data_IF_358850070105
#
_entry.id   IF_358850070105
#
_cell.length_a   1.000
_cell.length_b   1.000
_cell.length_c   1.000
_cell.angle_alpha   90.00
_cell.angle_beta   90.00
_cell.angle_gamma   90.00
#
_symmetry.space_group_name_H-M   'P 1'
#
loop_
_entity.id
_entity.type
_entity.pdbx_description
1 polymer ?
#
# COMPACT_ATOMS: atom_id res chain seq x y z
N UNK A 1 15.01 -15.88 3.75
CA UNK A 1 13.76 -15.47 3.32
C UNK A 1 13.80 -14.87 1.76
N UNK A 2 14.88 -13.98 1.70
CA UNK A 2 15.36 -13.71 0.28
C UNK A 2 15.22 -14.96 -1.10
N UNK A 3 16.19 -16.14 -0.83
CA UNK A 3 16.23 -16.98 -1.45
C UNK A 3 14.67 -17.65 -1.59
N UNK A 4 13.84 -17.80 -0.87
CA UNK A 4 12.58 -18.33 -1.04
C UNK A 4 11.66 -17.30 -1.36
N UNK A 5 12.08 -16.17 -2.14
CA UNK A 5 11.01 -15.15 -2.80
C UNK A 5 10.20 -14.44 -1.71
N UNK A 6 9.74 -15.05 -0.64
CA UNK A 6 9.06 -14.38 0.70
C UNK A 6 8.76 -13.27 0.52
N UNK A 7 9.81 -12.06 0.44
CA UNK A 7 9.96 -10.93 0.63
C UNK A 7 10.26 -10.03 -0.78
N UNK A 8 10.12 -10.31 -1.92
CA UNK A 8 10.84 -10.00 -2.84
C UNK A 8 9.24 -10.29 -4.49
N UNK A 9 8.50 -10.15 -4.28
CA UNK A 9 7.11 -10.65 -5.17
C UNK A 9 6.58 -9.52 -5.59
N UNK A 10 5.93 -9.46 -6.41
CA UNK A 10 4.61 -8.25 -6.86
C UNK A 10 6.04 -7.34 -7.11
N UNK A 11 5.35 -5.82 -6.59
CA UNK A 11 5.84 -4.79 -6.67
C UNK A 11 7.10 -4.58 -5.71
N UNK A 12 7.52 -5.45 -4.77
CA UNK A 12 8.46 -5.46 -3.86
C UNK A 12 10.10 -5.52 -4.79
N UNK A 13 9.49 -6.92 -5.98
CA UNK A 13 10.57 -7.45 -6.98
C UNK A 13 11.32 -5.84 -7.71
N UNK A 14 10.30 -5.10 -8.34
CA UNK A 14 10.77 -3.57 -8.73
C UNK A 14 10.68 -2.20 -7.90
N UNK A 15 10.08 -2.13 -7.08
CA UNK A 15 10.06 -0.98 -6.76
C UNK A 15 11.49 -0.77 -5.23
N UNK A 16 11.37 -2.25 -4.80
CA UNK A 16 12.02 -2.43 -3.88
C UNK A 16 10.86 -3.46 -2.54
N UNK A 17 11.59 -3.41 -1.33
CA UNK A 17 11.08 -4.29 -0.32
C UNK A 17 10.35 -3.45 0.63
N UNK A 18 8.92 -3.48 1.04
CA UNK A 18 8.15 -2.61 1.73
C UNK A 18 7.82 -1.41 1.02
N UNK A 19 7.70 -0.97 -0.01
CA UNK A 19 6.83 -0.37 -1.61
C UNK A 19 5.14 -0.79 -1.18
N UNK A 20 4.80 0.31 -0.91
CA UNK A 20 2.81 0.40 -0.90
C UNK A 20 3.00 1.48 -1.66
N UNK A 21 1.86 0.88 -2.98
CA UNK A 21 1.30 1.95 -4.31
C UNK A 21 0.00 1.94 -4.03
N UNK A 22 -0.25 3.45 -4.43
CA UNK A 22 -1.92 3.42 -4.55
C UNK A 22 -2.56 3.01 -5.15
N UNK A 23 -2.18 2.00 -6.43
CA UNK A 23 -3.29 0.94 -6.76
C UNK A 23 -3.43 -0.14 -5.93
N UNK A 24 -1.93 -0.95 -5.14
CA UNK A 24 -2.07 -1.72 -4.34
C UNK A 24 -2.73 -1.28 -3.16
N UNK A 25 -2.90 -0.26 -2.24
CA UNK A 25 -3.66 -0.02 -1.40
C UNK A 25 -5.31 -0.02 -2.00
N UNK A 26 -6.01 0.36 -3.20
CA UNK A 26 -7.32 0.64 -3.98
C UNK A 26 -7.70 -0.64 -3.74
N UNK A 27 -6.98 -1.69 -4.17
CA UNK A 27 -7.23 -2.89 -4.41
C UNK A 27 -7.59 -3.49 -2.93
N UNK A 28 -6.63 -3.39 -2.04
CA UNK A 28 -7.04 -3.64 -0.70
C UNK A 28 -7.93 -2.95 0.09
N UNK A 29 -8.46 -1.93 0.16
CA UNK A 29 -9.55 -0.71 0.31
C UNK A 29 -10.52 -1.49 -0.56
N UNK A 30 -10.66 -1.69 -1.31
CA UNK A 30 -11.80 -2.28 -2.59
C UNK A 30 -12.49 -4.12 -1.69
N UNK A 31 -11.39 -5.06 -1.59
CA UNK A 31 -11.37 -6.33 -0.94
C UNK A 31 -11.99 -5.56 0.22
N UNK A 32 -12.37 -4.92 1.02
CA UNK A 32 -12.71 -4.53 2.46
C UNK A 32 -13.63 -3.86 2.38
N UNK A 33 -14.31 -3.22 1.35
CA UNK A 33 -15.34 -2.85 0.80
C UNK A 33 -16.31 -3.91 0.40
N UNK A 34 -15.61 -4.83 -0.35
CA UNK A 34 -16.60 -5.77 -0.52
C UNK A 34 -16.99 -6.99 0.49
N UNK A 35 -16.13 -7.27 1.27
CA UNK A 35 -16.36 -8.24 1.70
C UNK A 35 -16.83 -7.66 2.99
N UNK A 36 -17.77 -6.65 3.10
CA UNK A 36 -18.07 -5.58 3.93
C UNK A 36 -17.80 -5.08 5.74
N UNK A 37 -16.20 -4.91 5.22
CA UNK A 37 -15.36 -4.89 6.65
C UNK A 37 -15.22 -3.36 6.66
N UNK A 38 -15.62 -2.54 5.91
CA UNK A 38 -15.39 -0.86 6.20
C UNK A 38 -16.77 -0.20 5.65
N UNK A 39 -17.38 0.63 5.88
CA UNK A 39 -18.21 1.31 4.99
C UNK A 39 -17.25 2.52 4.41
N UNK A 40 -17.70 2.11 2.84
CA UNK A 40 -16.72 3.29 2.13
C UNK A 40 -17.32 4.63 1.97
N UNK A 41 -18.59 5.23 2.64
CA UNK A 41 -19.12 6.33 2.88
C UNK A 41 -18.21 6.95 4.35
N UNK A 42 -17.68 6.14 5.23
CA UNK A 42 -16.87 6.75 6.37
C UNK A 42 -15.91 6.67 5.92
N UNK A 43 -15.01 5.58 5.31
CA UNK A 43 -13.46 6.08 5.15
C UNK A 43 -13.42 5.77 3.66
N UNK A 44 -13.50 7.00 3.07
CA UNK A 44 -13.17 7.17 2.03
C UNK A 44 -11.41 7.12 1.14
N UNK A 45 -11.40 6.28 0.39
CA UNK A 45 -10.01 5.99 -0.26
C UNK A 45 -9.06 7.29 0.22
N UNK A 46 -9.34 8.19 -0.46
CA UNK A 46 -8.24 8.83 -0.51
C UNK A 46 -7.78 9.65 1.12
N UNK A 47 -8.33 9.08 2.14
CA UNK A 47 -8.15 9.61 3.49
C UNK A 47 -7.88 8.22 3.87
N UNK A 48 -7.12 7.38 3.54
CA UNK A 48 -7.18 5.98 3.97
C UNK A 48 -5.34 5.71 4.32
N UNK A 49 -4.78 6.99 3.73
CA UNK A 49 -3.20 7.10 4.16
C UNK A 49 -2.44 8.64 4.22
N UNK A 50 -1.68 8.96 4.62
CA UNK A 50 -1.49 10.32 4.82
C UNK A 50 0.45 10.23 4.26
N UNK A 51 0.70 10.98 3.36
CA UNK A 51 2.56 11.48 3.32
C UNK A 51 3.20 12.54 3.70
N UNK A 52 2.22 13.11 4.71
CA UNK A 52 2.66 14.65 5.92
C UNK A 52 4.11 14.19 6.46
N UNK A 53 4.26 13.10 6.67
CA UNK A 53 5.39 12.77 7.05
C UNK A 53 6.79 12.00 6.64
N UNK A 54 6.63 12.21 5.36
CA UNK A 54 7.73 11.59 4.40
C UNK A 54 8.14 12.53 3.50
N UNK A 55 7.41 14.09 3.77
CA UNK A 55 8.08 14.98 2.32
C UNK A 55 8.73 15.78 2.89
N UNK A 56 9.72 15.48 4.05
CA UNK A 56 11.18 16.08 4.35
C UNK A 56 12.00 14.85 4.34
N UNK A 57 11.71 13.17 3.84
CA UNK A 57 12.36 12.38 4.03
C UNK A 57 13.30 12.49 2.49
N UNK A 58 14.36 12.59 2.42
CA UNK A 58 14.81 12.77 1.26
C UNK A 58 15.11 11.59 0.86
N UNK A 59 13.89 10.27 0.66
CA UNK A 59 13.82 9.08 -0.26
C UNK A 59 14.06 9.45 -1.99
N UNK A 60 15.66 9.30 -1.79
CA UNK A 60 16.11 9.61 -3.01
C UNK A 60 16.78 8.01 -2.79
N UNK A 61 16.86 7.01 -4.37
CA UNK A 61 17.09 6.01 -4.78
C UNK A 61 18.75 5.60 -4.21
#
# INVERSE_FOLDING_TARGET
MKKYQMLTGGDAQTAGIGIITEPRLKQTWQLLVDNKLIDPAKVPFAGSYTLQFIKDVKVMP
#
